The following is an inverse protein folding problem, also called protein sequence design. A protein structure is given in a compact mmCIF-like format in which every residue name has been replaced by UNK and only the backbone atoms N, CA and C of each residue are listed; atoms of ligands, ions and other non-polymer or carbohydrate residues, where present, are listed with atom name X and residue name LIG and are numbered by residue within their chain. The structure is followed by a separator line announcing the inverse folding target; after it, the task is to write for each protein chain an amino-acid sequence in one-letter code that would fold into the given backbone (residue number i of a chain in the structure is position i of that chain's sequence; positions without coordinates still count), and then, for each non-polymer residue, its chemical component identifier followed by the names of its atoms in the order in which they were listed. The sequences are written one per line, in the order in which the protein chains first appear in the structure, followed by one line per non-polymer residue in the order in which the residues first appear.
data_IF_333860270527
#
_entry.id   IF_333860270527
#
_cell.length_a   1.000
_cell.length_b   1.000
_cell.length_c   1.000
_cell.angle_alpha   90.00
_cell.angle_beta   90.00
_cell.angle_gamma   90.00
#
_symmetry.space_group_name_H-M   'P 1'
#
loop_
_entity.id
_entity.type
_entity.pdbx_description
1 polymer ?
#
# COMPACT_ATOMS: atom_id res chain seq x y z
N UNK A 1 0.58 11.82 -24.82
CA UNK A 1 -0.68 11.81 -24.03
C UNK A 1 -1.02 12.51 -23.17
N UNK A 2 -1.66 13.77 -23.17
CA UNK A 2 -2.23 15.21 -22.52
C UNK A 2 -2.87 14.58 -21.61
N UNK A 3 -2.81 14.82 -20.10
CA UNK A 3 -3.56 14.28 -18.98
C UNK A 3 -3.99 15.62 -17.44
N UNK A 4 -4.91 15.06 -17.69
CA UNK A 4 -5.97 16.24 -16.64
C UNK A 4 -5.58 15.92 -15.41
N UNK A 5 -5.28 16.84 -14.43
CA UNK A 5 -5.40 16.59 -13.01
C UNK A 5 -6.73 16.58 -12.29
N UNK A 6 -6.98 16.76 -11.93
CA UNK A 6 -9.10 17.20 -10.89
C UNK A 6 -9.02 18.31 -10.51
N UNK A 7 -7.91 19.31 -10.38
CA UNK A 7 -7.88 20.58 -10.41
C UNK A 7 -8.07 21.12 -11.86
N UNK A 8 -7.18 20.42 -12.55
CA UNK A 8 -7.95 21.02 -14.29
C UNK A 8 -9.21 20.52 -14.76
N UNK A 9 -9.85 19.26 -14.07
CA UNK A 9 -11.24 19.06 -14.67
C UNK A 9 -12.30 19.67 -13.77
N UNK A 10 -12.08 19.98 -12.48
CA UNK A 10 -12.81 21.09 -11.97
C UNK A 10 -12.84 22.74 -12.53
N UNK A 11 -11.76 22.93 -12.72
CA UNK A 11 -11.87 24.10 -13.70
C UNK A 11 -12.45 23.90 -15.30
N UNK A 12 -12.85 23.10 -15.58
CA UNK A 12 -12.61 22.71 -17.35
C UNK A 12 -14.54 22.59 -17.03
N UNK A 13 -14.76 21.64 -16.36
CA UNK A 13 -16.07 21.44 -15.69
C UNK A 13 -16.95 22.87 -14.87
N UNK A 14 -16.13 23.95 -14.86
CA UNK A 14 -17.16 24.73 -13.94
C UNK A 14 -17.47 24.36 -12.32
N UNK A 15 -16.64 23.14 -11.72
CA UNK A 15 -17.17 22.72 -10.67
C UNK A 15 -16.13 22.98 -9.75
N UNK A 16 -16.01 22.96 -7.87
CA UNK A 16 -15.56 22.25 -7.05
C UNK A 16 -14.44 20.99 -7.00
N UNK A 17 -13.52 20.58 -6.87
CA UNK A 17 -12.67 19.76 -6.80
C UNK A 17 -13.15 18.58 -5.89
N UNK A 18 -13.98 18.91 -4.95
CA UNK A 18 -14.31 17.76 -3.87
C UNK A 18 -15.76 17.09 -4.79
N UNK A 19 -16.63 17.79 -5.80
CA UNK A 19 -17.22 17.09 -6.52
C UNK A 19 -17.05 16.47 -7.40
N UNK A 20 -15.69 16.68 -8.55
CA UNK A 20 -14.97 16.23 -9.20
C UNK A 20 -14.23 14.73 -8.46
N UNK A 21 -13.74 14.91 -6.84
CA UNK A 21 -13.79 13.61 -5.94
C UNK A 21 -14.84 12.35 -5.86
N UNK A 22 -16.01 13.08 -5.74
CA UNK A 22 -17.14 12.07 -5.42
C UNK A 22 -17.61 11.98 -6.92
N UNK A 23 -17.54 12.32 -7.91
CA UNK A 23 -17.95 11.84 -8.98
C UNK A 23 -16.93 10.52 -9.46
N UNK A 24 -15.55 10.80 -9.40
CA UNK A 24 -14.41 9.84 -9.82
C UNK A 24 -14.90 8.65 -8.64
N UNK A 25 -15.55 8.87 -7.33
CA UNK A 25 -15.46 7.65 -6.67
C UNK A 25 -16.71 7.16 -6.88
N UNK A 26 -17.70 7.60 -7.54
CA UNK A 26 -19.06 7.14 -8.21
C UNK A 26 -19.04 6.37 -9.30
N UNK A 27 -17.95 6.55 -9.99
CA UNK A 27 -17.52 6.11 -11.31
C UNK A 27 -17.09 4.48 -10.79
N UNK A 28 -15.92 4.83 -10.19
CA UNK A 28 -15.06 3.66 -9.38
C UNK A 28 -15.97 2.70 -8.97
N UNK A 29 -17.07 2.79 -8.05
CA UNK A 29 -17.68 1.73 -7.29
C UNK A 29 -18.72 0.76 -8.66
N UNK A 30 -18.88 1.48 -9.58
CA UNK A 30 -19.50 1.13 -11.17
C UNK A 30 -18.07 0.26 -12.19
N UNK A 31 -17.30 0.46 -11.78
CA UNK A 31 -16.12 -0.52 -11.84
C UNK A 31 -15.72 0.56 -13.31
N UNK A 32 -15.81 1.61 -12.99
CA UNK A 32 -15.47 2.48 -14.25
C UNK A 32 -14.18 3.39 -14.16
N UNK A 33 -13.15 3.12 -14.26
CA UNK A 33 -11.49 3.89 -13.78
C UNK A 33 -11.45 5.16 -14.75
N UNK A 34 -11.29 6.66 -14.41
CA UNK A 34 -10.97 7.14 -14.65
C UNK A 34 -9.56 8.03 -14.80
N UNK A 35 -8.98 8.07 -15.92
CA UNK A 35 -7.26 8.46 -15.88
C UNK A 35 -7.10 9.60 -15.94
N UNK A 36 -6.76 9.80 -14.41
CA UNK A 36 -6.63 11.51 -14.22
C UNK A 36 -4.95 11.00 -14.50
N UNK A 37 -4.44 12.47 -14.58
CA UNK A 37 -2.80 12.61 -14.20
C UNK A 37 -2.11 12.25 -12.60
N UNK A 38 -2.82 12.54 -11.97
CA UNK A 38 -2.78 11.95 -10.59
C UNK A 38 -2.29 10.97 -10.27
N UNK A 39 -3.35 10.03 -10.99
CA UNK A 39 -3.31 8.20 -10.79
C UNK A 39 -2.38 7.86 -12.22
N UNK A 40 -2.17 8.28 -13.72
CA UNK A 40 -1.40 8.26 -14.23
C UNK A 40 -0.04 8.49 -14.24
N UNK A 41 0.16 9.52 -13.42
CA UNK A 41 1.79 10.00 -13.13
C UNK A 41 2.09 9.72 -11.97
N UNK A 42 1.50 8.74 -10.43
CA UNK A 42 1.50 8.99 -9.35
C UNK A 42 1.80 9.99 -8.54
N UNK A 43 1.00 10.93 -8.61
CA UNK A 43 0.78 12.10 -7.61
C UNK A 43 -0.15 12.30 -7.18
N UNK A 44 -1.16 10.88 -7.13
CA UNK A 44 -2.06 10.91 -5.89
C UNK A 44 -2.11 9.43 -5.21
N UNK A 45 -2.30 9.64 -4.04
CA UNK A 45 -2.52 8.40 -2.78
C UNK A 45 -1.85 7.22 -3.50
N UNK A 46 -0.52 6.98 -2.98
CA UNK A 46 0.05 5.40 -3.80
C UNK A 46 -0.65 4.92 -2.95
N UNK A 47 -1.87 4.64 -2.59
CA UNK A 47 -2.58 3.13 -2.32
C UNK A 47 -2.59 2.57 -3.39
N UNK A 48 -3.06 2.85 -4.62
CA UNK A 48 -3.60 1.51 -5.99
C UNK A 48 -2.53 1.11 -5.97
N UNK A 49 -1.30 2.36 -6.17
CA UNK A 49 0.36 1.43 -6.62
C UNK A 49 0.52 -0.07 -5.74
N UNK A 50 0.46 0.90 -4.50
CA UNK A 50 0.82 -0.89 -3.36
C UNK A 50 0.12 -1.17 -3.27
N UNK A 51 -0.98 -1.34 -3.98
CA UNK A 51 -2.45 -2.61 -3.98
C UNK A 51 -1.88 -3.28 -4.75
N UNK A 52 -1.74 -3.01 -5.78
CA UNK A 52 -1.29 -3.39 -7.39
C UNK A 52 -0.01 -4.49 -6.96
N UNK A 53 1.19 -3.71 -6.42
CA UNK A 53 2.04 -4.02 -5.94
C UNK A 53 2.28 -5.84 -5.39
N UNK A 54 1.40 -5.51 -3.79
CA UNK A 54 1.02 -6.45 -3.21
C UNK A 54 0.32 -7.99 -4.06
N UNK A 55 -0.63 -7.46 -4.48
CA UNK A 55 -1.74 -8.51 -5.90
C UNK A 55 -0.63 -9.40 -6.22
N UNK A 56 0.39 -8.00 -7.51
CA UNK A 56 1.12 -8.89 -8.03
C UNK A 56 2.19 -10.15 -7.07
N UNK A 57 2.82 -9.56 -6.09
CA UNK A 57 3.52 -10.55 -5.08
C UNK A 57 2.58 -11.59 -4.17
N UNK A 58 1.40 -11.20 -4.14
CA UNK A 58 0.38 -12.57 -3.92
C UNK A 58 0.28 -13.97 -5.34
N UNK A 59 0.83 -13.05 -6.20
CA UNK A 59 0.28 -14.16 -7.74
C UNK A 59 1.40 -14.62 -8.07
N UNK A 60 2.93 -14.78 -6.72
CA UNK A 60 4.13 -15.10 -6.61
C UNK A 60 5.30 -14.43 -8.20
N UNK A 61 4.86 -13.77 -8.46
CA UNK A 61 5.87 -12.42 -9.00
C UNK A 61 6.58 -12.56 -8.22
N UNK A 62 7.93 -12.34 -8.76
CA UNK A 62 9.43 -12.17 -8.13
C UNK A 62 9.59 -10.29 -8.35
N UNK A 63 9.94 -9.74 -6.88
CA UNK A 63 10.04 -7.98 -6.73
C UNK A 63 10.72 -7.45 -8.33
N UNK A 64 11.34 -7.87 -9.11
CA UNK A 64 12.06 -7.42 -10.12
C UNK A 64 10.85 -7.27 -11.24
N UNK A 65 10.24 -8.37 -11.23
CA UNK A 65 9.30 -8.85 -12.06
C UNK A 65 7.92 -7.43 -11.68
N UNK A 66 8.04 -7.34 -10.80
CA UNK A 66 6.72 -6.22 -10.34
C UNK A 66 7.28 -4.93 -10.33
N UNK A 67 8.47 -4.87 -10.25
CA UNK A 67 8.91 -3.31 -10.20
C UNK A 67 8.49 -2.76 -11.71
N UNK A 68 9.36 -4.06 -12.49
CA UNK A 68 8.78 -3.50 -13.97
C UNK A 68 7.34 -3.07 -14.59
N UNK A 69 6.92 -4.24 -14.00
CA UNK A 69 5.47 -4.25 -14.28
C UNK A 69 4.94 -2.88 -14.16
N UNK A 70 4.89 -2.67 -12.83
CA UNK A 70 4.35 -1.03 -12.00
C UNK A 70 5.27 -0.14 -11.98
N UNK A 71 6.47 -0.08 -13.08
CA UNK A 71 7.37 0.97 -13.30
C UNK A 71 7.73 1.72 -12.13
N UNK A 72 8.45 0.77 -11.10
CA UNK A 72 8.61 1.55 -10.06
C UNK A 72 10.48 0.85 -9.41
N UNK A 73 11.00 1.97 -8.89
CA UNK A 73 12.55 0.99 -8.41
C UNK A 73 12.22 0.15 -7.56
N UNK A 74 13.17 -1.36 -7.50
CA UNK A 74 12.94 -2.12 -6.94
C UNK A 74 13.02 -1.85 -5.52
N UNK A 75 13.14 -1.19 -4.99
CA UNK A 75 13.55 -1.20 -3.62
C UNK A 75 12.05 -0.29 -2.67
N UNK A 76 11.47 0.51 -3.78
CA UNK A 76 9.99 0.76 -3.70
C UNK A 76 9.11 -0.40 -3.53
N UNK A 77 9.32 -1.31 -4.49
CA UNK A 77 8.37 -2.75 -4.49
C UNK A 77 8.72 -3.11 -3.05
N UNK A 78 10.22 -3.69 -2.80
CA UNK A 78 10.69 -4.87 -1.62
C UNK A 78 10.27 -3.69 -0.18
N UNK A 79 9.83 -2.37 0.04
CA UNK A 79 9.36 -1.76 0.76
C UNK A 79 8.05 -2.03 0.87
N UNK A 80 7.46 -1.89 0.11
CA UNK A 80 6.14 -2.61 0.18
C UNK A 80 5.65 -3.63 0.81
N UNK A 81 5.97 -4.87 -0.12
CA UNK A 81 6.25 -6.15 0.59
C UNK A 81 6.85 -7.11 1.74
N UNK A 82 7.83 -5.62 1.94
CA UNK A 82 8.24 -5.77 3.68
C UNK A 82 7.18 -5.48 4.19
N UNK A 83 6.52 -4.10 4.32
CA UNK A 83 5.62 -3.42 5.38
C UNK A 83 4.29 -4.61 4.74
N UNK A 84 3.64 -4.95 4.17
CA UNK A 84 2.81 -6.08 3.92
C UNK A 84 3.26 -7.35 4.96
N UNK A 85 4.19 -7.88 4.63
CA UNK A 85 4.67 -9.32 5.29
C UNK A 85 4.65 -8.58 6.50
N UNK A 86 5.28 -7.55 7.25
CA UNK A 86 5.13 -6.82 8.94
C UNK A 86 3.73 -7.45 9.28
N UNK A 87 3.14 -6.18 8.07
CA UNK A 87 1.33 -6.12 9.00
C UNK A 87 0.82 -7.80 9.43
N UNK A 88 0.82 -8.68 8.12
CA UNK A 88 0.16 -9.93 8.39
C UNK A 88 0.79 -10.64 9.78
N UNK A 89 1.99 -10.88 9.99
CA UNK A 89 2.85 -11.42 10.98
C UNK A 89 2.52 -10.32 12.45
N UNK A 90 2.43 -9.10 12.08
CA UNK A 90 1.70 -8.30 13.70
C UNK A 90 1.00 -8.75 13.63
N UNK A 91 -0.85 -8.88 12.77
CA UNK A 91 -1.88 -9.04 12.67
C UNK A 91 -2.05 -10.57 13.70
N UNK A 92 -1.58 -11.22 13.25
CA UNK A 92 -1.14 -12.62 13.76
C UNK A 92 -1.44 -12.81 15.50
N UNK A 93 -0.29 -11.79 16.12
CA UNK A 93 0.02 -11.54 17.00
C UNK A 93 -0.93 -11.02 18.13
N UNK A 94 -1.40 -9.61 17.37
CA UNK A 94 -1.82 -8.71 18.35
C UNK A 94 -3.32 -8.60 18.00
N UNK A 95 -3.83 -9.12 16.81
CA UNK A 95 -4.95 -9.23 16.51
C UNK A 95 -6.35 -8.07 16.21
N UNK A 96 -5.16 -7.16 16.47
CA UNK A 96 -5.54 -5.48 16.30
C UNK A 96 -4.86 -4.30 15.63
N UNK A 97 -6.09 -4.09 14.59
CA UNK A 97 -5.62 -3.26 13.47
C UNK A 97 -4.52 -1.75 13.95
N UNK A 98 -5.26 -1.53 15.29
CA UNK A 98 -4.63 0.06 15.79
C UNK A 98 -3.23 -0.38 16.13
N UNK A 99 -2.75 -1.91 17.18
CA UNK A 99 -1.35 -2.28 17.64
C UNK A 99 -0.61 -2.58 16.53
N UNK A 100 -1.07 -3.20 15.37
CA UNK A 100 -0.74 -3.33 14.38
C UNK A 100 -0.23 -1.89 13.64
N UNK A 101 -0.93 -1.17 13.02
CA UNK A 101 -0.38 0.12 12.57
C UNK A 101 0.38 0.44 13.23
N UNK A 102 0.34 1.05 14.89
CA UNK A 102 1.11 1.15 15.72
C UNK A 102 2.81 0.67 15.48
N UNK A 103 2.49 -0.67 15.64
CA UNK A 103 4.27 -1.12 15.78
C UNK A 103 4.89 -1.82 14.30
N UNK A 104 3.70 -1.46 13.16
CA UNK A 104 4.52 -1.18 11.81
C UNK A 104 4.80 -0.20 11.24
N UNK A 105 4.39 0.48 11.93
CA UNK A 105 4.57 2.20 11.41
C UNK A 105 3.86 2.38 10.46
N UNK A 106 3.28 2.12 10.40
CA UNK A 106 1.92 2.18 8.73
C UNK A 106 0.80 2.92 9.85
N UNK A 107 -0.26 3.63 8.59
CA UNK A 107 -1.34 4.12 8.62
C UNK A 107 -2.44 2.95 9.02
N UNK A 108 -3.52 3.15 9.67
CA UNK A 108 -4.54 2.43 9.99
C UNK A 108 -4.97 1.73 8.13
N UNK A 109 -5.46 2.76 7.50
CA UNK A 109 -5.92 2.34 6.22
C UNK A 109 -4.63 1.78 5.45
N UNK A 110 -3.71 1.84 5.53
CA UNK A 110 -3.04 0.99 4.98
C UNK A 110 -3.31 -0.70 5.28
N UNK A 111 -3.05 -0.74 6.57
CA UNK A 111 -3.04 -1.71 7.36
C UNK A 111 -4.56 -2.57 7.41
N UNK A 112 -5.78 -1.86 7.31
CA UNK A 112 -7.20 -2.66 6.73
C UNK A 112 -6.83 -3.07 5.27
N UNK A 113 -6.19 -2.14 4.40
CA UNK A 113 -6.28 -2.54 2.93
C UNK A 113 -5.20 -3.84 2.26
N UNK A 114 -4.11 -4.32 3.61
CA UNK A 114 -2.96 -5.31 3.40
C UNK A 114 -3.69 -6.32 4.08
N UNK A 115 -4.72 -6.12 4.95
CA UNK A 115 -5.33 -7.09 5.50
C UNK A 115 -6.67 -7.44 4.66
N UNK A 116 -7.61 -6.77 3.78
CA UNK A 116 -8.12 -6.90 3.11
C UNK A 116 -7.69 -8.32 2.03
N UNK A 117 -6.42 -7.68 1.05
CA UNK A 117 -5.43 -8.30 0.50
C UNK A 117 -5.19 -9.76 0.99
N UNK A 118 -5.07 -9.85 2.08
CA UNK A 118 -4.47 -10.96 2.76
C UNK A 118 -6.13 -11.82 2.46
N UNK A 119 -6.92 -11.70 3.21
CA UNK A 119 -8.17 -12.37 3.49
C UNK A 119 -9.07 -13.01 2.27
N UNK A 120 -8.47 -11.86 1.11
CA UNK A 120 -8.73 -12.60 -0.19
C UNK A 120 -8.02 -13.52 -0.96
N UNK A 121 -6.89 -13.31 -0.66
CA UNK A 121 -6.02 -14.41 -0.96
C UNK A 121 -5.82 -15.80 -0.21
N UNK A 122 -6.43 -15.59 1.19
CA UNK A 122 -6.41 -17.28 1.91
C UNK A 122 -7.74 -17.64 0.99
N UNK A 123 -8.80 -17.51 0.63
CA UNK A 123 -9.28 -18.42 -0.73
C UNK A 123 -8.69 -18.97 -1.56
N UNK A 124 -7.34 -18.88 -1.85
CA UNK A 124 -6.05 -19.58 -3.12
C UNK A 124 -5.40 -20.65 -1.96
N UNK A 125 -6.09 -21.68 -2.20
CA UNK A 125 -4.91 -22.94 -1.68
C UNK A 125 -3.21 -22.96 -1.73
N UNK A 126 -2.80 -22.70 -3.17
CA UNK A 126 -1.35 -22.17 -2.96
C UNK A 126 -1.02 -20.96 -2.51
N UNK A 127 -1.63 -19.49 -1.94
CA UNK A 127 -1.53 -19.14 -0.64
C UNK A 127 -1.26 -19.66 0.33
N UNK A 128 -2.25 -20.55 0.71
CA UNK A 128 -2.13 -21.07 2.24
C UNK A 128 -0.19 -21.58 2.55
N UNK A 129 -0.05 -22.45 1.45
CA UNK A 129 1.21 -23.18 1.31
C UNK A 129 2.46 -21.91 1.47
N UNK A 130 2.41 -20.52 0.93
CA UNK A 130 3.13 -19.63 1.12
C UNK A 130 2.58 -18.46 2.50
N UNK A 131 1.51 -18.64 3.30
CA UNK A 131 1.97 -18.01 4.64
C UNK A 131 2.92 -18.22 5.34
N UNK A 132 3.75 -18.93 5.53
CA UNK A 132 4.61 -19.20 6.13
C UNK A 132 5.97 -18.36 5.82
N UNK A 133 5.91 -18.44 4.72
CA UNK A 133 7.26 -17.69 4.51
C UNK A 133 7.11 -16.03 4.10
N UNK A 134 5.80 -15.53 4.19
CA UNK A 134 5.27 -14.18 4.04
C UNK A 134 5.78 -13.79 5.87
N UNK A 135 5.01 -14.46 6.57
CA UNK A 135 5.24 -14.29 7.75
C UNK A 135 6.82 -14.65 8.14
N UNK A 136 7.23 -15.29 8.05
CA UNK A 136 8.83 -15.54 8.29
C UNK A 136 9.86 -14.40 7.88
N UNK A 137 8.86 -13.75 6.39
CA UNK A 137 10.03 -12.54 5.98
C UNK A 137 9.68 -11.30 7.03
N UNK A 138 8.25 -11.38 7.15
CA UNK A 138 7.48 -10.47 8.53
C UNK A 138 8.52 -10.42 9.62
N UNK A 139 8.56 -11.12 10.41
CA UNK A 139 9.47 -11.90 11.26
C UNK A 139 10.76 -11.51 11.56
N UNK A 140 11.66 -11.46 10.23
CA UNK A 140 13.17 -11.35 10.25
C UNK A 140 13.01 -10.20 10.08
N UNK A 141 12.37 -9.46 9.37
CA UNK A 141 12.01 -7.92 9.11
C UNK A 141 12.02 -6.77 10.60
N UNK A 142 10.92 -7.70 11.24
CA UNK A 142 10.37 -7.04 12.77
C UNK A 142 11.39 -7.05 13.39
N UNK A 143 12.80 -8.81 13.67
CA UNK A 143 13.94 -8.30 14.97
C UNK A 143 14.82 -7.22 14.18
N UNK A 144 15.17 -7.44 12.97
CA UNK A 144 16.23 -6.35 12.19
C UNK A 144 15.92 -5.22 12.62
N UNK A 145 14.51 -4.37 12.61
CA UNK A 145 14.11 -3.06 12.99
C UNK A 145 14.30 -2.86 14.51
N UNK A 146 13.57 -3.54 15.46
CA UNK A 146 13.88 -3.07 16.59
C UNK A 146 14.75 -2.54 16.83
N UNK A 147 16.25 -3.61 16.47
CA UNK A 147 17.85 -3.28 16.89
C UNK A 147 17.98 -2.07 16.42
N UNK A 148 17.34 -1.28 15.37
CA UNK A 148 17.89 -0.33 14.73
C UNK A 148 16.83 1.19 15.17
N UNK A 149 16.09 1.07 16.20
CA UNK A 149 14.86 1.81 16.52
C UNK A 149 15.70 2.27 18.30
N UNK A 150 16.55 3.10 18.28
CA UNK A 150 16.98 3.86 19.24
C UNK A 150 15.63 4.04 20.30
N UNK A 151 14.96 3.65 21.00
CA UNK A 151 14.12 4.04 21.69
C UNK A 151 14.23 4.87 22.50
N UNK A 152 15.07 6.31 22.17
CA UNK A 152 15.78 7.65 22.84
C UNK A 152 15.49 8.90 22.13
N UNK A 153 14.72 9.80 22.86
CA UNK A 153 14.01 11.10 22.47
C UNK A 153 14.90 11.50 20.98
N UNK A 154 14.35 11.90 20.13
CA UNK A 154 14.78 12.77 19.63
C UNK A 154 14.75 14.21 19.58
N UNK A 155 16.20 14.69 20.37
CA UNK A 155 16.65 16.22 21.05
C UNK A 155 15.36 17.72 19.76
N UNK A 156 14.64 18.07 20.67
CA UNK A 156 14.44 19.39 19.10
C UNK A 156 15.04 20.02 19.21
N UNK A 157 15.75 20.44 17.64
CA UNK A 157 16.64 21.32 17.13
C UNK A 157 16.27 22.59 18.02
N UNK A 158 17.14 23.17 18.13
CA UNK A 158 17.08 24.92 18.93
C UNK A 158 16.61 25.94 17.60
N UNK A 159 15.61 26.32 17.99
CA UNK A 159 15.29 27.53 16.73
C UNK A 159 16.53 28.56 17.05
#
# INVERSE_FOLDING_TARGET
QALLTQEDLAEILDTDVRTIRRDIQALRRKEMMVPTRGQIKDIGPGVTHRVKAISLFLEDKEPLEIARIIKHSLTAVERYIDTFCRVVCCQRKFRDNLKTALVVGASVATVNTYLGLHADACEDPAYRERIFEIEKRGRIYYKAVDFKKNHGRIERRPR
#
